data_IF_328712532574
#
_entry.id   IF_328712532574
#
_cell.length_a   1.000
_cell.length_b   1.000
_cell.length_c   1.000
_cell.angle_alpha   90.00
_cell.angle_beta   90.00
_cell.angle_gamma   90.00
#
_symmetry.space_group_name_H-M   'P 1'
#
loop_
_entity.id
_entity.type
_entity.pdbx_description
1 polymer ?
#
# COMPACT_ATOMS: atom_id res chain seq x y z
N UNK A 1 -0.97 -3.11 -18.25
CA UNK A 1 0.06 -3.74 -17.64
C UNK A 1 -1.00 -4.30 -16.43
N UNK A 2 -1.22 -5.73 -16.31
CA UNK A 2 -2.09 -6.21 -15.53
C UNK A 2 -2.11 -5.76 -13.71
N UNK A 3 -2.44 -6.45 -13.03
CA UNK A 3 -2.54 -5.53 -11.96
C UNK A 3 -1.62 -6.53 -10.84
N UNK A 4 -1.65 -7.44 -11.14
CA UNK A 4 -0.49 -8.88 -10.67
C UNK A 4 0.57 -8.45 -11.41
N UNK A 5 1.16 -8.17 -12.77
CA UNK A 5 2.35 -7.71 -13.00
C UNK A 5 2.94 -6.65 -12.38
N UNK A 6 1.96 -5.92 -12.02
CA UNK A 6 2.31 -3.90 -11.39
C UNK A 6 2.56 -4.35 -9.87
N UNK A 7 1.96 -5.31 -8.90
CA UNK A 7 2.30 -5.91 -7.73
C UNK A 7 3.68 -6.91 -7.80
N UNK A 8 4.10 -7.57 -8.63
CA UNK A 8 5.54 -8.45 -8.84
C UNK A 8 6.37 -7.78 -9.41
N UNK A 9 6.51 -6.33 -9.84
CA UNK A 9 7.54 -5.94 -10.08
C UNK A 9 7.71 -4.91 -8.86
N UNK A 10 6.98 -4.79 -7.73
CA UNK A 10 6.77 -3.95 -6.65
C UNK A 10 7.80 -5.71 -5.38
N UNK A 11 7.10 -6.61 -5.19
CA UNK A 11 7.33 -7.38 -4.43
C UNK A 11 8.02 -8.71 -4.21
N UNK A 12 9.09 -8.14 -5.62
CA UNK A 12 10.29 -8.99 -6.44
C UNK A 12 9.93 -10.48 -6.21
N UNK A 13 10.50 -11.32 -5.57
CA UNK A 13 10.35 -12.78 -5.51
C UNK A 13 9.24 -13.57 -4.78
N UNK A 14 9.21 -12.26 -3.24
CA UNK A 14 8.06 -13.36 -2.36
C UNK A 14 7.03 -13.11 -2.20
N UNK A 15 6.46 -12.18 -3.12
CA UNK A 15 5.15 -11.54 -3.30
C UNK A 15 4.51 -11.58 -2.40
N UNK A 16 4.98 -10.32 -1.25
CA UNK A 16 4.60 -9.36 -0.32
C UNK A 16 5.63 -8.42 -0.67
N UNK A 17 4.97 -6.59 -0.61
CA UNK A 17 5.84 -6.21 -0.17
C UNK A 17 5.80 -5.43 0.88
N UNK A 18 6.82 -5.60 1.23
CA UNK A 18 7.80 -4.57 2.39
C UNK A 18 7.64 -3.32 2.24
N UNK A 19 7.87 -2.22 3.52
CA UNK A 19 8.14 -1.30 3.96
C UNK A 19 9.18 -0.16 3.18
N UNK A 20 10.49 -1.09 2.60
CA UNK A 20 11.61 -0.60 1.83
C UNK A 20 11.09 -0.63 0.07
N UNK A 21 10.53 -1.82 -0.12
CA UNK A 21 10.18 -1.86 -1.61
C UNK A 21 9.09 -1.21 -1.82
N UNK A 22 8.11 -0.93 -1.04
CA UNK A 22 7.11 0.66 -0.94
C UNK A 22 8.04 2.08 -1.34
N UNK A 23 8.19 2.08 -0.27
CA UNK A 23 9.23 3.65 -0.42
C UNK A 23 10.51 3.28 -1.60
N UNK A 24 10.73 2.43 -2.01
CA UNK A 24 11.55 2.56 -3.81
C UNK A 24 10.39 2.80 -4.38
N UNK A 25 9.33 2.16 -4.70
CA UNK A 25 8.12 2.51 -5.50
C UNK A 25 7.63 3.86 -5.52
N UNK A 26 7.39 4.32 -3.95
CA UNK A 26 6.50 5.51 -4.04
C UNK A 26 7.97 6.78 -4.61
N UNK A 27 9.17 6.33 -4.39
CA UNK A 27 10.16 7.18 -4.95
C UNK A 27 9.90 7.31 -6.28
N UNK A 28 9.79 6.18 -7.23
CA UNK A 28 9.76 6.09 -8.58
C UNK A 28 8.83 6.77 -9.18
N UNK A 29 7.83 6.82 -8.63
CA UNK A 29 6.13 7.09 -8.67
C UNK A 29 6.16 8.71 -8.60
N UNK A 30 6.55 9.34 -7.63
CA UNK A 30 6.55 10.70 -7.41
C UNK A 30 8.18 11.32 -7.42
N UNK A 31 9.01 10.76 -8.48
CA UNK A 31 10.17 11.95 -8.87
C UNK A 31 10.54 13.18 -8.35
N UNK A 32 9.56 13.89 -7.96
CA UNK A 32 9.55 15.23 -7.76
C UNK A 32 9.80 15.46 -6.20
N UNK A 33 9.49 14.32 -5.33
CA UNK A 33 9.25 14.60 -3.77
C UNK A 33 10.77 14.32 -3.52
N UNK A 34 11.71 15.38 -2.39
CA UNK A 34 12.76 15.27 -1.86
C UNK A 34 12.69 13.87 -1.23
N UNK A 35 13.65 13.17 -0.34
CA UNK A 35 13.93 12.35 0.20
C UNK A 35 13.01 12.15 1.49
N UNK A 36 12.99 13.13 2.05
CA UNK A 36 12.69 12.99 3.46
C UNK A 36 10.79 13.10 3.39
N UNK A 37 10.26 14.13 2.46
CA UNK A 37 9.12 13.87 2.17
C UNK A 37 8.46 12.89 1.40
N UNK A 38 8.98 12.14 0.82
CA UNK A 38 9.06 10.69 0.29
C UNK A 38 8.83 9.30 1.01
N UNK A 39 9.95 9.65 2.03
CA UNK A 39 9.56 8.44 3.29
C UNK A 39 8.17 8.59 4.00
N UNK A 40 7.91 9.82 4.28
CA UNK A 40 6.79 10.07 4.96
C UNK A 40 5.52 9.73 4.34
N UNK A 41 5.69 10.40 3.17
CA UNK A 41 4.31 10.43 2.88
C UNK A 41 4.03 8.75 2.12
N UNK A 42 5.10 7.87 1.92
CA UNK A 42 5.42 6.31 1.63
C UNK A 42 4.98 5.21 2.70
N UNK A 43 5.06 5.80 3.87
CA UNK A 43 4.83 5.35 5.40
C UNK A 43 3.40 5.54 5.53
N UNK A 44 3.40 6.72 5.34
CA UNK A 44 2.00 6.71 5.41
C UNK A 44 0.63 6.27 4.87
N UNK A 45 1.00 6.19 3.48
CA UNK A 45 0.09 5.21 2.06
C UNK A 45 0.63 3.58 2.87
N UNK A 46 2.05 3.14 2.90
CA UNK A 46 1.61 2.00 3.28
C UNK A 46 0.85 1.48 4.41
N UNK A 47 0.92 2.09 5.19
CA UNK A 47 0.35 1.65 6.46
C UNK A 47 -1.52 1.58 6.10
N UNK A 48 -1.95 2.55 4.89
CA UNK A 48 -3.06 2.81 4.83
C UNK A 48 -3.61 1.22 3.83
N UNK A 49 -2.67 0.50 3.40
CA UNK A 49 -2.85 -0.22 2.36
C UNK A 49 -2.61 -1.85 3.16
N UNK A 50 -1.65 -1.92 4.17
CA UNK A 50 -1.19 -2.79 5.28
C UNK A 50 -2.65 -2.78 6.16
N UNK A 51 -3.75 -3.40 5.88
CA UNK A 51 -5.13 -3.68 6.33
C UNK A 51 -4.59 -4.43 7.76
N UNK A 52 -4.17 -5.58 7.30
CA UNK A 52 -3.96 -6.82 8.65
C UNK A 52 -3.17 -6.54 9.56
N UNK A 53 -1.34 -5.28 9.18
CA UNK A 53 -0.89 -4.98 10.38
C UNK A 53 0.39 -5.68 10.39
N UNK A 54 0.62 -6.81 9.44
CA UNK A 54 1.83 -7.32 9.24
C UNK A 54 2.92 -7.09 9.01
N UNK A 55 3.20 -5.80 8.63
CA UNK A 55 4.13 -5.30 7.71
C UNK A 55 4.02 -5.17 6.85
N UNK A 56 3.64 -5.96 6.37
CA UNK A 56 3.42 -6.61 4.56
C UNK A 56 2.20 -6.02 3.90
N UNK A 57 2.22 -5.53 2.38
CA UNK A 57 1.09 -6.04 1.92
C UNK A 57 1.41 -6.76 0.73
N UNK A 58 0.18 -7.85 1.03
CA UNK A 58 0.41 -8.64 0.15
C UNK A 58 -1.06 -8.10 -1.38
N UNK A 59 -0.97 -9.63 -1.97
CA UNK A 59 -1.64 -9.10 -3.42
C UNK A 59 -3.19 -8.15 -3.21
N UNK A 60 -3.78 -8.65 -2.34
CA UNK A 60 -5.26 -8.35 -2.16
C UNK A 60 -4.97 -6.93 -1.92
N UNK A 61 -4.55 -6.35 -0.70
CA UNK A 61 -4.60 -5.09 0.10
C UNK A 61 -4.21 -4.50 -1.10
N UNK A 62 -2.69 -4.72 -2.19
CA UNK A 62 -2.86 -4.14 -2.99
C UNK A 62 -3.67 -3.73 -4.33
N UNK A 63 -4.68 -4.65 -4.24
CA UNK A 63 -5.60 -4.85 -5.41
C UNK A 63 -6.54 -4.13 -4.61
N UNK A 64 -7.35 -4.03 -3.42
CA UNK A 64 -8.05 -3.32 -2.38
C UNK A 64 -7.70 -1.54 -3.00
N UNK A 65 -6.50 -1.63 -2.36
CA UNK A 65 -5.90 0.01 -2.54
C UNK A 65 -6.12 0.96 -3.95
N UNK A 66 -5.54 0.07 -4.90
CA UNK A 66 -5.44 0.32 -6.14
C UNK A 66 -7.20 0.71 -7.24
N UNK A 67 -7.49 -0.55 -6.26
CA UNK A 67 -9.31 -0.17 -6.64
C UNK A 67 -9.96 1.20 -6.16
N UNK A 68 -9.41 1.30 -4.61
CA UNK A 68 -9.99 2.43 -3.70
C UNK A 68 -9.43 3.95 -4.52
N UNK A 69 -8.10 4.11 -4.71
CA UNK A 69 -7.93 5.05 -5.94
C UNK A 69 -8.40 5.47 -7.07
N UNK A 70 -9.22 4.85 -7.71
CA UNK A 70 -10.32 4.73 -8.68
C UNK A 70 -11.38 5.03 -8.13
N UNK A 71 -11.77 5.65 -6.75
CA UNK A 71 -13.13 5.82 -6.69
C UNK A 71 -13.78 4.40 -6.42
N UNK A 72 -13.86 3.25 -6.50
CA UNK A 72 -14.05 1.88 -6.38
C UNK A 72 -14.31 1.55 -5.04
N UNK A 73 -15.43 1.88 -4.60
CA UNK A 73 -15.45 1.10 -2.76
C UNK A 73 -16.14 -0.47 -2.93
N UNK A 74 -15.51 -1.48 -3.37
CA UNK A 74 -16.70 -2.48 -2.97
C UNK A 74 -17.08 -2.97 -1.24
N UNK A 75 -17.92 -2.27 -1.53
CA UNK A 75 -18.76 -2.52 -0.25
C UNK A 75 -18.04 -4.08 0.51
N UNK A 76 -18.23 -4.30 2.14
CA UNK A 76 -18.16 -5.20 2.73
C UNK A 76 -16.94 -6.35 2.58
N UNK A 77 -15.91 -6.06 2.74
CA UNK A 77 -15.12 -6.59 3.33
C UNK A 77 -15.18 -7.39 5.46
N UNK A 78 -15.67 -8.15 6.06
CA UNK A 78 -15.90 -8.29 7.36
C UNK A 78 -14.60 -7.26 7.79
N UNK A 79 -15.20 -6.60 8.85
CA UNK A 79 -14.15 -5.92 9.49
C UNK A 79 -13.94 -6.70 10.50
N UNK A 80 -12.85 -8.01 10.50
CA UNK A 80 -12.58 -8.58 12.07
C UNK A 80 -11.89 -7.83 12.68
N UNK A 81 -12.57 -6.75 13.18
CA UNK A 81 -12.40 -6.17 14.77
C UNK A 81 -10.74 -5.57 14.94
N UNK A 82 -10.44 -4.48 14.54
CA UNK A 82 -9.95 -3.61 15.62
C UNK A 82 -9.38 -1.77 15.18
N UNK A 83 -9.91 -1.13 15.18
CA UNK A 83 -9.54 0.47 15.96
C UNK A 83 -8.46 1.08 14.58
N UNK A 84 -9.36 2.05 13.81
CA UNK A 84 -8.55 2.53 13.31
C UNK A 84 -8.30 3.67 14.24
N UNK A 85 -7.34 4.60 13.83
CA UNK A 85 -6.82 5.36 14.77
C UNK A 85 -7.87 6.70 15.26
N UNK A 86 -7.85 7.25 16.54
CA UNK A 86 -8.49 8.00 16.91
C UNK A 86 -7.64 9.43 16.50
N UNK A 87 -8.00 10.32 16.34
CA UNK A 87 -7.68 11.55 15.70
C UNK A 87 -7.77 12.48 17.14
N UNK A 88 -7.16 12.73 18.33
CA UNK A 88 -7.78 13.39 18.88
C UNK A 88 -7.30 15.00 18.73
#
# INVERSE_FOLDING_TARGET
>A
MSLWRRFKKISGMDSLIDRNEYEVYHHYKHPYLDPVSNRIQANHEFSMIDRNRDNRIDYYEFADAERRRYGYYPEYYPQRRNYGPYYY
#
